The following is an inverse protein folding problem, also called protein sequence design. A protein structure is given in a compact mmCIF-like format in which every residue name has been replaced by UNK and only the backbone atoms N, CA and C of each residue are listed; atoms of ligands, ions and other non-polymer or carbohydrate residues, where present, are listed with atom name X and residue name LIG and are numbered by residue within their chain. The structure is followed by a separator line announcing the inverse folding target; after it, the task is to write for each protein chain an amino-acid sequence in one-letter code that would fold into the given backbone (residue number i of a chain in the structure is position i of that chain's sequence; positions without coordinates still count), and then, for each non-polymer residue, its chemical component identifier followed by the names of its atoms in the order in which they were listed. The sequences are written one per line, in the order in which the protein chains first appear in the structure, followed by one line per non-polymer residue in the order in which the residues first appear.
data_IF_756676994242
#
_entry.id   IF_756676994242
#
_cell.length_a   1.000
_cell.length_b   1.000
_cell.length_c   1.000
_cell.angle_alpha   90.00
_cell.angle_beta   90.00
_cell.angle_gamma   90.00
#
_symmetry.space_group_name_H-M   'P 1'
#
loop_
_entity.id
_entity.type
_entity.pdbx_description
1 polymer ?
#
# COMPACT_ATOMS: atom_id res chain seq x y z
N UNK A 1 -11.09 14.82 -9.54
CA UNK A 1 -10.42 16.12 -8.91
C UNK A 1 -11.84 16.32 -7.81
N UNK A 2 -12.89 17.37 -8.83
CA UNK A 2 -13.88 17.97 -8.02
C UNK A 2 -15.07 16.74 -7.39
N UNK A 3 -15.06 15.72 -8.02
CA UNK A 3 -16.15 14.84 -7.12
C UNK A 3 -15.22 14.52 -5.65
N UNK A 4 -13.93 13.90 -5.50
CA UNK A 4 -12.95 13.52 -4.68
C UNK A 4 -13.16 14.98 -3.50
N UNK A 5 -12.97 16.42 -3.74
CA UNK A 5 -12.79 17.29 -2.70
C UNK A 5 -14.26 17.35 -2.36
N UNK A 6 -15.59 17.31 -3.29
CA UNK A 6 -16.66 17.09 -2.49
C UNK A 6 -17.40 16.03 -1.59
N UNK A 7 -16.45 14.85 -1.77
CA UNK A 7 -16.63 13.66 -0.89
C UNK A 7 -15.61 14.26 0.50
N UNK A 8 -14.27 14.61 0.74
CA UNK A 8 -13.43 15.12 1.17
C UNK A 8 -14.19 15.99 2.47
N UNK A 9 -14.87 17.31 1.72
CA UNK A 9 -15.51 18.72 2.36
C UNK A 9 -16.99 17.34 3.39
N UNK A 10 -17.51 16.97 2.27
CA UNK A 10 -18.56 16.05 3.39
C UNK A 10 -18.47 14.83 4.30
N UNK A 11 -16.88 14.22 4.15
CA UNK A 11 -16.65 13.56 5.67
C UNK A 11 -16.00 14.60 6.66
N UNK A 12 -15.46 15.90 6.19
CA UNK A 12 -15.17 16.28 7.53
C UNK A 12 -16.39 17.19 7.72
N UNK A 13 -17.43 17.67 7.37
CA UNK A 13 -18.76 17.99 8.12
C UNK A 13 -19.46 17.37 8.57
N UNK A 14 -19.13 15.83 8.45
CA UNK A 14 -19.86 14.76 9.24
C UNK A 14 -18.95 14.49 10.34
N UNK A 15 -17.92 15.67 11.14
CA UNK A 15 -16.82 15.03 12.03
C UNK A 15 -15.88 14.34 12.09
N UNK A 16 -15.43 13.97 11.16
CA UNK A 16 -14.34 13.23 10.95
C UNK A 16 -13.02 14.21 11.06
N UNK A 17 -12.79 14.76 11.13
CA UNK A 17 -11.64 15.91 11.29
C UNK A 17 -11.85 17.01 10.53
N UNK A 18 -10.73 17.97 11.23
CA UNK A 18 -10.85 19.64 10.68
C UNK A 18 -9.45 19.04 9.56
N UNK A 19 -8.74 18.43 9.83
CA UNK A 19 -7.35 18.16 9.02
C UNK A 19 -7.97 17.56 7.19
N UNK A 20 -8.82 17.38 7.45
CA UNK A 20 -8.74 16.58 5.91
C UNK A 20 -9.92 17.93 4.78
N UNK A 21 -9.89 19.05 5.87
CA UNK A 21 -10.38 20.21 4.68
C UNK A 21 -8.84 20.92 4.08
N UNK A 22 -8.03 20.68 4.78
CA UNK A 22 -6.65 20.95 4.42
C UNK A 22 -6.22 20.07 3.34
N UNK A 23 -6.73 18.68 3.00
CA UNK A 23 -6.15 18.17 1.54
C UNK A 23 -6.56 18.44 0.59
N UNK A 24 -5.31 18.40 -0.29
CA UNK A 24 -4.94 18.67 -1.70
C UNK A 24 -5.46 17.94 -2.67
N UNK A 25 -6.08 17.56 -3.33
CA UNK A 25 -6.51 16.72 -4.63
C UNK A 25 -5.42 17.03 -5.75
N UNK A 26 -4.94 16.83 -6.34
CA UNK A 26 -4.24 17.22 -7.74
C UNK A 26 -4.50 16.06 -9.11
N UNK A 27 -4.53 16.57 -10.15
CA UNK A 27 -4.60 15.50 -10.88
C UNK A 27 -3.14 16.05 -11.95
N UNK A 28 -2.36 14.72 -11.84
CA UNK A 28 -0.96 14.54 -12.27
C UNK A 28 -0.77 13.48 -13.25
N UNK A 29 0.18 13.12 -13.45
CA UNK A 29 1.06 12.02 -14.08
C UNK A 29 2.35 11.64 -12.43
N UNK A 30 1.80 10.46 -12.24
CA UNK A 30 2.28 10.05 -10.83
C UNK A 30 4.03 9.83 -11.36
N UNK A 31 4.36 9.75 -12.42
CA UNK A 31 5.90 9.80 -12.70
C UNK A 31 6.18 10.75 -12.17
N UNK A 32 5.71 11.92 -12.03
CA UNK A 32 6.07 13.49 -12.34
C UNK A 32 6.37 14.11 -10.75
N UNK A 33 7.09 13.47 -9.79
CA UNK A 33 7.31 14.19 -8.33
C UNK A 33 7.63 15.74 -8.47
N UNK A 34 6.90 16.24 -9.04
CA UNK A 34 6.57 18.14 -9.11
C UNK A 34 6.13 18.66 -8.21
N UNK A 35 6.57 18.38 -6.64
CA UNK A 35 6.21 19.05 -5.68
C UNK A 35 7.85 19.08 -4.73
N UNK A 36 7.39 20.25 -4.15
CA UNK A 36 8.38 20.93 -3.44
C UNK A 36 8.78 20.07 -2.32
N UNK A 37 7.45 19.43 -1.84
CA UNK A 37 7.32 19.65 -0.47
C UNK A 37 7.99 17.81 -0.20
N UNK A 38 8.40 17.78 0.99
CA UNK A 38 8.42 16.38 1.41
C UNK A 38 7.05 16.40 2.53
N UNK A 39 7.12 14.31 2.04
CA UNK A 39 5.62 14.05 2.86
C UNK A 39 6.33 12.81 3.60
N UNK A 40 5.54 12.73 5.04
CA UNK A 40 5.59 11.63 6.20
C UNK A 40 5.29 10.23 5.04
N UNK A 41 4.69 10.15 4.60
CA UNK A 41 4.01 8.66 3.50
C UNK A 41 3.46 8.68 2.60
N UNK A 42 4.19 7.86 1.49
CA UNK A 42 3.81 7.66 0.40
C UNK A 42 2.72 6.27 0.59
N UNK A 43 1.64 6.64 -0.20
CA UNK A 43 0.63 5.65 -0.73
C UNK A 43 0.13 5.37 -1.87
N UNK A 44 0.27 4.17 -2.51
CA UNK A 44 0.14 3.89 -3.65
C UNK A 44 -0.75 2.63 -4.10
N UNK A 45 -1.48 2.73 -4.84
CA UNK A 45 -2.35 1.77 -5.29
C UNK A 45 -2.23 2.21 -6.82
N UNK A 46 -1.30 1.21 -7.64
CA UNK A 46 -1.13 1.61 -9.42
C UNK A 46 -2.24 0.59 -9.91
N UNK A 47 -2.70 1.78 -10.95
CA UNK A 47 -3.78 1.27 -12.21
C UNK A 47 -3.46 0.24 -12.41
N UNK A 48 -3.92 -0.51 -12.95
CA UNK A 48 -3.97 -2.03 -14.54
C UNK A 48 -5.10 -1.54 -14.98
N UNK A 49 -4.88 -2.19 -16.42
CA UNK A 49 -5.90 -2.26 -17.40
C UNK A 49 -6.67 -2.79 -17.06
N UNK A 50 -7.89 -2.50 -17.28
CA UNK A 50 -9.43 -3.27 -17.24
C UNK A 50 -9.43 -4.35 -17.89
N UNK A 51 -8.74 -4.60 -18.58
CA UNK A 51 -8.08 -6.19 -19.77
C UNK A 51 -7.32 -7.00 -19.07
N UNK A 52 -6.61 -6.54 -17.97
CA UNK A 52 -5.42 -7.56 -17.14
C UNK A 52 -5.76 -9.05 -16.75
N UNK A 53 -5.31 -9.40 -17.23
CA UNK A 53 -5.41 -11.48 -17.44
C UNK A 53 -4.33 -11.84 -15.85
N UNK A 54 -3.30 -11.22 -16.41
CA UNK A 54 -2.32 -11.78 -15.66
C UNK A 54 -1.96 -10.96 -13.94
N UNK A 55 -2.46 -10.10 -14.24
CA UNK A 55 -2.32 -9.37 -12.92
C UNK A 55 -1.04 -8.58 -12.32
N UNK A 56 0.21 -9.06 -13.16
CA UNK A 56 1.54 -8.89 -13.50
C UNK A 56 1.71 -7.17 -12.84
N UNK A 57 3.10 -7.52 -12.57
CA UNK A 57 4.06 -6.23 -12.77
C UNK A 57 4.00 -5.26 -13.70
N UNK A 58 4.53 -6.04 -14.67
CA UNK A 58 4.89 -5.54 -16.17
C UNK A 58 3.49 -4.94 -16.68
N UNK A 59 2.24 -5.05 -15.72
CA UNK A 59 1.27 -4.56 -16.31
C UNK A 59 0.65 -3.35 -15.42
N UNK A 60 1.39 -2.71 -14.54
CA UNK A 60 1.15 -1.72 -14.21
C UNK A 60 1.87 -0.44 -14.65
N UNK A 61 1.13 0.67 -14.78
CA UNK A 61 1.28 1.93 -15.54
C UNK A 61 0.67 3.19 -14.38
N UNK A 62 2.12 3.97 -13.94
CA UNK A 62 3.42 3.65 -14.28
C UNK A 62 3.92 2.59 -13.28
N UNK A 63 5.05 2.05 -13.73
CA UNK A 63 5.86 0.61 -13.30
C UNK A 63 6.82 1.14 -11.76
N UNK A 64 6.59 0.53 -11.01
CA UNK A 64 7.22 0.54 -9.73
C UNK A 64 8.26 1.36 -9.59
N UNK A 65 9.41 1.37 -10.80
CA UNK A 65 10.81 1.70 -9.96
C UNK A 65 10.47 2.98 -10.91
N UNK A 66 9.93 3.85 -11.91
CA UNK A 66 9.30 4.94 -12.55
C UNK A 66 8.90 5.59 -11.31
N UNK A 67 7.65 5.03 -10.69
CA UNK A 67 7.64 5.95 -9.57
C UNK A 67 8.32 6.25 -8.45
N UNK A 68 9.29 4.80 -8.21
CA UNK A 68 9.89 5.03 -6.51
C UNK A 68 10.84 6.18 -7.17
N UNK A 69 11.76 6.30 -8.16
CA UNK A 69 12.63 7.44 -8.46
C UNK A 69 12.33 8.77 -8.73
N UNK A 70 10.84 8.89 -9.02
CA UNK A 70 10.06 10.40 -9.09
C UNK A 70 9.51 10.43 -7.25
N UNK A 71 9.44 9.65 -6.51
CA UNK A 71 9.49 9.97 -5.28
C UNK A 71 10.48 9.52 -4.13
N UNK A 72 11.53 9.14 -4.16
CA UNK A 72 12.13 9.14 -3.10
C UNK A 72 12.51 9.83 -2.67
N UNK A 73 13.07 11.12 -2.71
CA UNK A 73 13.67 12.38 -2.59
C UNK A 73 12.40 12.97 -1.97
N UNK A 74 11.45 13.06 -2.33
CA UNK A 74 10.51 13.39 -1.35
C UNK A 74 9.83 12.95 -0.17
N UNK A 75 10.19 12.05 -0.07
CA UNK A 75 9.80 11.11 1.38
C UNK A 75 10.59 11.89 2.64
N UNK A 76 10.16 11.76 3.92
CA UNK A 76 10.62 11.96 5.07
C UNK A 76 11.16 10.39 5.40
N UNK A 77 12.15 10.65 5.55
CA UNK A 77 12.68 9.39 6.56
C UNK A 77 12.94 9.29 8.00
N UNK A 78 12.44 8.61 8.50
CA UNK A 78 13.10 8.00 9.85
C UNK A 78 13.72 6.78 9.92
N UNK A 79 14.39 6.65 11.40
CA UNK A 79 15.32 5.54 11.61
C UNK A 79 14.68 4.68 10.66
N UNK A 80 14.03 3.92 10.24
CA UNK A 80 13.48 2.77 9.25
C UNK A 80 13.66 3.09 8.12
N UNK A 81 13.68 4.04 7.51
CA UNK A 81 13.92 4.92 6.28
C UNK A 81 12.13 5.38 5.80
N UNK A 82 11.97 5.45 4.60
CA UNK A 82 10.92 6.03 4.55
C UNK A 82 9.37 5.19 4.72
N UNK A 83 8.40 5.97 4.77
CA UNK A 83 7.05 5.61 5.09
C UNK A 83 6.19 5.33 3.82
N UNK A 84 6.23 3.58 3.44
CA UNK A 84 5.65 3.69 1.69
C UNK A 84 4.19 2.55 2.37
N UNK A 85 3.43 2.49 1.52
CA UNK A 85 2.17 1.01 1.86
C UNK A 85 1.60 1.25 0.04
N UNK A 86 2.19 -0.31 -0.57
CA UNK A 86 1.75 0.13 -2.02
C UNK A 86 0.92 -1.62 -1.66
N UNK A 87 -0.11 -0.81 -2.30
CA UNK A 87 -1.32 -1.64 -2.45
C UNK A 87 -1.07 -2.56 -3.80
N UNK A 88 -1.16 -3.69 -3.72
CA UNK A 88 -0.98 -4.80 -5.03
C UNK A 88 -2.56 -5.51 -5.13
N UNK A 89 -1.86 -6.56 -6.20
CA UNK A 89 -2.85 -7.55 -6.84
C UNK A 89 -2.60 -9.25 -5.29
N UNK A 90 -3.79 -9.23 -4.97
CA UNK A 90 -4.12 -10.54 -3.86
C UNK A 90 -3.41 -11.64 -5.15
N UNK A 91 -3.26 -11.81 -6.22
CA UNK A 91 -2.98 -12.56 -7.17
C UNK A 91 -1.93 -12.87 -7.10
N UNK A 92 -0.97 -11.77 -6.95
CA UNK A 92 0.51 -11.40 -7.12
C UNK A 92 1.59 -13.55 -6.71
N UNK A 93 1.86 -13.72 -7.58
CA UNK A 93 2.63 -15.39 -7.43
C UNK A 93 4.22 -14.93 -6.07
N UNK A 94 4.45 -16.18 -5.74
CA UNK A 94 5.62 -16.00 -5.02
C UNK A 94 6.94 -15.14 -5.82
N UNK A 95 6.80 -15.07 -6.89
CA UNK A 95 7.95 -14.73 -7.95
C UNK A 95 7.87 -13.47 -8.47
N UNK A 96 6.70 -12.98 -8.86
CA UNK A 96 6.26 -11.61 -8.28
C UNK A 96 6.32 -10.81 -7.55
N UNK A 97 6.00 -11.24 -6.12
CA UNK A 97 6.41 -10.86 -5.13
C UNK A 97 8.27 -10.71 -4.50
N UNK A 98 8.68 -11.47 -4.79
CA UNK A 98 10.06 -11.62 -4.82
C UNK A 98 10.89 -10.36 -5.54
N UNK A 99 10.00 -10.00 -6.80
CA UNK A 99 10.91 -9.45 -7.91
C UNK A 99 10.40 -7.85 -7.18
N UNK A 100 9.22 -7.47 -6.24
CA UNK A 100 8.64 -6.48 -5.83
C UNK A 100 9.88 -6.09 -4.68
N UNK A 101 10.13 -6.86 -4.20
CA UNK A 101 10.87 -6.98 -2.83
C UNK A 101 12.56 -6.50 -3.67
N UNK A 102 13.20 -7.03 -4.54
CA UNK A 102 14.20 -6.72 -5.24
C UNK A 102 13.99 -4.57 -5.61
N UNK A 103 13.20 -4.76 -6.21
CA UNK A 103 12.68 -3.63 -6.89
C UNK A 103 13.04 -2.49 -5.26
N UNK A 104 11.91 -2.92 -4.56
CA UNK A 104 12.48 -1.87 -3.25
C UNK A 104 14.02 -1.83 -2.98
N UNK A 105 14.42 -2.91 -2.43
CA UNK A 105 15.70 -3.11 -2.28
C UNK A 105 16.69 -2.51 -3.16
N UNK A 106 16.60 -2.42 -4.34
CA UNK A 106 17.38 -1.12 -5.61
C UNK A 106 16.92 0.33 -4.98
N UNK A 107 16.16 0.49 -4.62
CA UNK A 107 15.78 2.23 -4.21
C UNK A 107 16.20 2.05 -2.41
N UNK A 108 15.88 1.52 -1.54
CA UNK A 108 16.00 1.35 -0.22
C UNK A 108 17.06 -0.40 0.51
N UNK A 109 18.26 -0.39 0.45
CA UNK A 109 18.58 -1.55 1.00
C UNK A 109 18.84 -1.83 2.47
N UNK A 110 18.41 -2.71 2.42
CA UNK A 110 18.14 -3.32 3.97
C UNK A 110 16.99 -2.32 4.57
N UNK A 111 15.53 -2.09 4.07
CA UNK A 111 14.67 -1.55 4.42
C UNK A 111 13.75 -2.54 4.67
N UNK A 112 12.97 -2.58 6.33
CA UNK A 112 12.19 -3.34 6.64
C UNK A 112 11.08 -3.62 5.80
N UNK A 113 9.90 -5.08 5.88
CA UNK A 113 9.44 -4.85 4.50
C UNK A 113 8.39 -6.06 5.11
N UNK A 114 7.13 -5.81 5.52
CA UNK A 114 5.59 -6.66 5.94
C UNK A 114 4.73 -6.89 4.86
N UNK A 115 4.58 -8.25 4.33
CA UNK A 115 3.55 -8.43 3.42
C UNK A 115 2.22 -8.75 4.17
N UNK A 116 1.54 -7.88 3.89
CA UNK A 116 -0.38 -7.80 4.75
C UNK A 116 -1.45 -8.17 3.27
N UNK A 117 -1.83 -9.16 3.99
CA UNK A 117 -2.68 -9.96 3.24
C UNK A 117 -4.24 -9.20 4.12
N UNK A 118 -5.28 -8.80 3.50
CA UNK A 118 -6.83 -8.44 4.15
C UNK A 118 -7.73 -9.24 3.68
N UNK A 119 -8.45 -9.74 4.24
CA UNK A 119 -10.04 -10.27 3.86
C UNK A 119 -10.98 -9.96 5.00
N UNK A 120 -11.94 -9.85 4.19
CA UNK A 120 -13.33 -9.68 5.46
C UNK A 120 -14.48 -10.64 5.21
N UNK A 121 -14.32 -12.28 4.82
CA UNK A 121 -14.69 -13.14 4.52
C UNK A 121 -13.95 -14.17 4.53
N UNK A 122 -14.60 -15.59 4.91
CA UNK A 122 -13.97 -17.08 4.69
C UNK A 122 -13.32 -17.53 3.15
N UNK A 123 -12.27 -17.91 3.03
CA UNK A 123 -12.30 -18.76 1.40
C UNK A 123 -11.47 -17.30 0.65
N UNK A 124 -11.45 -16.27 0.96
CA UNK A 124 -10.88 -14.92 -0.32
C UNK A 124 -9.72 -14.30 0.51
N UNK A 125 -8.55 -13.84 -0.48
CA UNK A 125 -8.35 -12.09 0.17
C UNK A 125 -8.65 -11.30 -0.62
N UNK A 126 -8.99 -10.03 -0.07
CA UNK A 126 -9.41 -8.97 -0.39
C UNK A 126 -8.57 -8.08 -0.87
N UNK A 127 -7.38 -7.94 -0.52
CA UNK A 127 -6.24 -7.27 -0.49
C UNK A 127 -4.80 -7.53 -0.71
N UNK A 128 -3.81 -7.34 -0.31
CA UNK A 128 -2.47 -7.53 -0.75
C UNK A 128 -1.53 -6.33 -0.67
N UNK A 129 -0.77 -5.68 0.64
CA UNK A 129 -0.80 -4.60 0.46
C UNK A 129 1.17 -5.13 0.97
N UNK A 130 1.86 -4.23 0.46
CA UNK A 130 3.58 -4.54 1.40
C UNK A 130 3.82 -2.86 2.28
N UNK A 131 4.11 -3.24 3.34
CA UNK A 131 4.00 -1.93 4.59
C UNK A 131 5.88 -1.97 4.20
N UNK A 132 6.30 -0.78 3.65
CA UNK A 132 7.61 -0.65 3.87
C UNK A 132 8.27 0.28 4.84
N UNK A 133 9.58 -0.12 5.80
CA UNK A 133 10.18 1.19 5.99
C UNK A 133 9.25 1.26 7.22
N UNK A 134 9.42 2.79 7.69
CA UNK A 134 8.14 3.04 9.15
C UNK A 134 7.13 2.02 9.34
N UNK A 135 6.47 1.94 8.65
CA UNK A 135 4.83 0.99 7.96
C UNK A 135 5.52 0.14 8.58
N UNK A 136 6.59 -1.18 8.13
CA UNK A 136 6.36 -2.63 8.10
C UNK A 136 6.97 -2.51 9.88
N UNK A 137 6.20 -3.85 9.71
CA UNK A 137 6.43 -4.33 11.62
C UNK A 137 7.81 -4.81 11.67
N UNK A 138 8.53 -4.94 12.74
CA UNK A 138 9.82 -5.46 13.41
C UNK A 138 9.20 -6.81 13.50
N UNK A 139 10.21 -7.45 12.48
CA UNK A 139 10.34 -9.10 12.99
C UNK A 139 9.13 -9.79 12.49
N UNK A 140 8.01 -9.08 11.61
CA UNK A 140 7.08 -9.80 11.03
C UNK A 140 7.19 -9.78 9.24
N UNK A 141 7.75 -10.49 8.71
CA UNK A 141 7.73 -10.41 7.03
C UNK A 141 6.24 -10.64 6.67
N UNK A 142 5.43 -11.53 7.19
CA UNK A 142 3.99 -11.84 6.75
C UNK A 142 2.69 -11.64 7.90
N UNK A 143 2.31 -11.13 7.13
CA UNK A 143 0.87 -10.70 8.68
C UNK A 143 -0.82 -10.96 7.71
N UNK A 144 -1.52 -11.84 7.91
CA UNK A 144 -2.61 -12.22 7.50
C UNK A 144 -4.11 -11.47 8.28
N UNK A 145 -5.03 -10.09 8.22
CA UNK A 145 -5.66 -9.39 8.80
C UNK A 145 -7.15 -9.55 7.97
N UNK A 146 -8.09 -10.60 9.21
CA UNK A 146 -9.40 -10.74 8.90
C UNK A 146 -10.14 -9.78 9.62
N UNK A 147 -10.72 -8.84 8.80
CA UNK A 147 -11.90 -8.11 9.40
C UNK A 147 -13.12 -8.40 9.65
N UNK A 148 -13.87 -8.49 10.58
CA UNK A 148 -14.72 -9.26 11.14
C UNK A 148 -15.98 -8.37 10.26
N UNK A 149 -17.40 -8.44 10.08
CA UNK A 149 -18.28 -8.09 9.75
C UNK A 149 -18.90 -6.89 11.06
N UNK A 150 -18.79 -7.31 12.01
CA UNK A 150 -19.22 -6.41 12.73
C UNK A 150 -18.12 -5.52 13.56
N UNK A 151 -18.50 -4.09 13.40
CA UNK A 151 -16.87 -3.50 13.93
C UNK A 151 -17.17 -3.42 15.39
N UNK A 152 -17.66 -3.78 16.03
CA UNK A 152 -17.39 -4.31 17.47
C UNK A 152 -16.59 -5.95 17.62
N UNK A 153 -16.18 -6.26 16.75
CA UNK A 153 -15.51 -7.50 17.14
C UNK A 153 -14.13 -7.04 16.68
N UNK A 154 -13.23 -7.63 17.70
CA UNK A 154 -12.02 -7.40 16.90
C UNK A 154 -11.43 -8.30 15.38
N UNK A 155 -10.41 -7.71 14.74
CA UNK A 155 -9.78 -8.54 13.52
C UNK A 155 -9.12 -9.42 14.53
N UNK A 156 -8.75 -10.75 13.43
CA UNK A 156 -8.05 -12.11 13.89
C UNK A 156 -6.63 -11.40 12.65
N UNK A 157 -5.46 -11.34 13.87
CA UNK A 157 -4.38 -10.86 12.98
C UNK A 157 -3.52 -12.36 13.26
N UNK A 158 -2.95 -12.74 12.34
CA UNK A 158 -1.89 -14.02 12.05
C UNK A 158 -0.81 -13.59 11.53
N UNK A 159 0.66 -13.31 12.23
CA UNK A 159 1.79 -13.29 12.03
C UNK A 159 2.40 -14.65 12.04
N UNK A 160 3.03 -14.55 10.52
CA UNK A 160 4.00 -16.20 11.00
C UNK A 160 4.58 -16.31 9.39
N UNK A 161 4.58 -17.81 8.86
CA UNK A 161 5.20 -17.83 7.59
C UNK A 161 3.56 -18.33 6.83
N UNK A 162 4.34 -18.63 5.74
CA UNK A 162 3.35 -18.72 4.68
C UNK A 162 2.40 -19.80 4.65
N UNK A 163 2.54 -21.06 5.34
CA UNK A 163 1.98 -22.12 5.82
C UNK A 163 0.86 -22.03 6.96
N UNK A 164 1.04 -21.28 7.46
CA UNK A 164 0.15 -20.95 8.55
C UNK A 164 -0.63 -19.86 8.42
N UNK A 165 -0.49 -19.12 7.40
CA UNK A 165 -1.15 -18.24 6.85
C UNK A 165 -1.91 -18.80 5.77
N UNK A 166 -1.62 -20.19 5.21
CA UNK A 166 -2.48 -20.35 4.12
C UNK A 166 -3.86 -21.50 4.62
N UNK A 167 -4.02 -22.08 5.64
CA UNK A 167 -4.72 -22.55 6.75
C UNK A 167 -6.11 -21.79 7.07
N UNK A 168 -5.84 -20.38 6.98
CA UNK A 168 -6.75 -19.26 7.34
C UNK A 168 -7.67 -18.61 6.15
N UNK A 169 -7.40 -19.29 4.94
CA UNK A 169 -7.32 -18.70 3.99
C UNK A 169 -9.10 -18.45 3.38
#
# INVERSE_FOLDING_TARGET
AMAANSNLKRVADQGFGQSLLDSTIRIGDGKVGDIQQKFAMLHLDPARPRNSRTHGLDEMAPTLPEIFEAWKDKLNHGDRGPAILLDLSPRLDNSQRIEVEEIVETFWPNIGKTWVWTSRGKGRVDRLSLWIGQLSSPNVQRRFVRIPPDIKEKPLVIEGDIEEISEHR
#
